data_IF_345262986124
#
_entry.id   IF_345262986124
#
_cell.length_a   1.000
_cell.length_b   1.000
_cell.length_c   1.000
_cell.angle_alpha   90.00
_cell.angle_beta   90.00
_cell.angle_gamma   90.00
#
_symmetry.space_group_name_H-M   'P 1'
#
loop_
_entity.id
_entity.type
_entity.pdbx_description
1 polymer ?
#
# COMPACT_ATOMS: atom_id res chain seq x y z
N UNK A 1 74.96 -37.78 7.37
CA UNK A 1 74.68 -36.65 6.57
C UNK A 1 73.87 -36.13 5.95
N UNK A 2 73.07 -36.02 5.68
CA UNK A 2 71.84 -35.77 4.51
C UNK A 2 71.29 -34.08 4.91
N UNK A 3 71.44 -33.15 3.76
CA UNK A 3 70.67 -32.01 3.91
C UNK A 3 69.77 -32.35 2.90
N UNK A 4 68.65 -32.22 3.40
CA UNK A 4 67.12 -32.10 2.85
C UNK A 4 66.57 -30.68 2.14
N UNK A 5 67.41 -30.14 1.10
CA UNK A 5 67.07 -28.58 0.76
C UNK A 5 65.27 -28.96 0.82
N UNK A 6 64.52 -27.96 1.52
CA UNK A 6 62.90 -27.44 1.47
C UNK A 6 62.96 -26.44 -0.14
N UNK A 7 62.57 -26.66 -1.29
CA UNK A 7 61.53 -25.33 -2.17
C UNK A 7 60.33 -25.40 -1.86
N UNK A 8 60.21 -24.24 -0.75
CA UNK A 8 59.09 -23.30 -1.10
C UNK A 8 58.30 -23.17 -2.36
N UNK A 9 57.37 -23.83 -2.71
CA UNK A 9 56.31 -23.05 -3.77
C UNK A 9 55.57 -21.80 -3.51
N UNK A 10 55.74 -20.54 -3.73
CA UNK A 10 55.06 -19.63 -3.06
C UNK A 10 53.77 -19.31 -4.33
N UNK A 11 52.41 -19.76 -4.00
CA UNK A 11 51.59 -19.69 -4.86
C UNK A 11 51.40 -18.25 -4.75
N UNK A 12 50.93 -17.06 -5.65
CA UNK A 12 51.20 -16.15 -5.71
C UNK A 12 49.07 -16.03 -6.16
N UNK A 13 48.62 -16.28 -5.01
CA UNK A 13 47.31 -15.18 -5.50
C UNK A 13 47.11 -14.41 -5.47
N UNK A 14 46.38 -13.82 -6.73
CA UNK A 14 46.00 -12.70 -7.77
C UNK A 14 44.59 -12.54 -7.23
N UNK A 15 44.61 -11.97 -6.48
CA UNK A 15 42.93 -11.04 -6.34
C UNK A 15 42.62 -10.28 -6.97
N UNK A 16 42.11 -11.12 -8.19
CA UNK A 16 40.92 -9.84 -8.89
C UNK A 16 40.52 -8.99 -8.40
N UNK A 17 40.60 -7.89 -7.91
CA UNK A 17 39.33 -6.61 -7.84
C UNK A 17 38.02 -6.38 -8.67
N UNK A 18 37.48 -7.45 -8.33
CA UNK A 18 36.32 -7.56 -9.55
C UNK A 18 35.59 -5.80 -8.56
N UNK A 19 36.32 -4.70 -9.41
CA UNK A 19 35.51 -3.54 -9.05
C UNK A 19 33.98 -3.37 -9.94
N UNK A 20 33.00 -3.61 -8.95
CA UNK A 20 32.15 -3.23 -9.71
C UNK A 20 31.74 -1.87 -9.51
N UNK A 21 31.60 -1.04 -11.41
CA UNK A 21 30.94 0.35 -11.00
C UNK A 21 30.37 0.17 -10.19
N UNK A 22 29.82 1.61 -9.30
CA UNK A 22 29.44 1.68 -8.61
C UNK A 22 28.49 2.63 -9.64
N UNK A 23 27.28 2.42 -10.60
CA UNK A 23 26.86 3.01 -11.65
C UNK A 23 26.18 4.63 -10.47
N UNK A 24 27.11 5.41 -10.86
CA UNK A 24 26.64 6.92 -10.33
C UNK A 24 25.18 7.03 -10.45
N UNK A 25 24.28 7.06 -9.05
CA UNK A 25 23.31 7.50 -9.64
C UNK A 25 23.14 9.25 -9.99
N UNK A 26 22.95 9.84 -11.33
CA UNK A 26 22.84 11.39 -10.56
C UNK A 26 21.77 12.12 -9.92
N UNK A 27 22.12 12.24 -8.81
CA UNK A 27 21.33 12.76 -7.73
C UNK A 27 20.12 13.64 -8.46
N UNK A 28 19.03 13.49 -8.25
CA UNK A 28 17.33 13.58 -9.02
C UNK A 28 17.74 15.20 -8.67
N UNK A 29 17.88 16.12 -9.51
CA UNK A 29 18.43 17.87 -9.21
C UNK A 29 17.02 18.84 -9.18
N UNK A 30 16.00 17.86 -9.34
CA UNK A 30 14.98 18.31 -9.65
C UNK A 30 13.44 18.14 -8.26
N UNK A 31 14.38 17.17 -7.19
CA UNK A 31 13.17 16.74 -6.26
C UNK A 31 14.02 16.83 -5.24
N UNK A 32 12.89 17.05 -4.57
CA UNK A 32 12.94 17.55 -3.07
C UNK A 32 12.36 16.56 -2.17
N UNK A 33 12.65 16.09 -1.39
CA UNK A 33 12.42 15.36 -0.07
C UNK A 33 12.27 16.04 1.57
N UNK A 34 11.00 16.67 1.59
CA UNK A 34 10.75 16.92 3.02
C UNK A 34 10.19 16.04 4.06
N UNK A 35 10.80 16.44 5.61
CA UNK A 35 9.83 15.75 6.33
C UNK A 35 9.10 16.61 7.36
N UNK A 36 7.91 16.60 7.49
CA UNK A 36 6.91 16.92 8.30
C UNK A 36 6.62 16.72 9.81
N UNK A 37 6.84 17.16 10.66
CA UNK A 37 5.99 16.96 12.30
C UNK A 37 4.58 16.59 12.36
N UNK A 38 4.58 15.47 12.83
CA UNK A 38 3.30 15.16 13.20
C UNK A 38 2.86 15.45 14.99
N UNK A 39 1.74 15.30 14.92
CA UNK A 39 1.58 14.93 16.36
C UNK A 39 2.15 13.61 16.89
N UNK A 40 2.89 13.95 18.30
CA UNK A 40 3.60 12.93 18.67
C UNK A 40 3.17 11.53 18.93
N UNK A 41 3.31 10.75 17.85
CA UNK A 41 2.68 9.09 18.05
C UNK A 41 3.93 8.27 16.77
N UNK A 42 4.01 6.71 17.41
CA UNK A 42 5.19 5.98 16.83
C UNK A 42 4.18 4.90 15.73
N UNK A 43 2.83 5.20 15.15
CA UNK A 43 2.09 4.81 14.58
C UNK A 43 1.26 5.17 13.22
N UNK A 44 1.30 6.09 12.68
CA UNK A 44 0.86 6.71 11.39
C UNK A 44 1.11 6.03 10.16
N UNK A 45 -0.50 5.41 9.72
CA UNK A 45 -0.99 4.29 8.65
C UNK A 45 -1.21 4.95 8.10
N UNK A 46 -2.33 4.56 7.38
CA UNK A 46 -3.39 5.18 6.03
C UNK A 46 -3.73 6.41 6.08
N UNK A 47 -3.76 6.30 4.60
CA UNK A 47 -3.94 8.07 4.05
C UNK A 47 -5.42 7.84 3.38
N UNK A 48 -5.88 9.12 3.33
CA UNK A 48 -7.07 9.09 2.63
C UNK A 48 -6.75 10.66 1.94
N UNK A 49 -7.41 11.18 0.65
CA UNK A 49 -7.68 12.66 0.38
C UNK A 49 -9.36 12.78 0.48
N UNK A 50 -10.02 14.14 0.86
CA UNK A 50 -11.02 14.10 1.02
C UNK A 50 -11.26 14.67 -0.42
N UNK A 51 -12.26 13.65 -1.09
CA UNK A 51 -12.59 14.78 -2.54
C UNK A 51 -13.04 16.12 -2.41
N UNK A 52 -12.57 17.05 -3.56
CA UNK A 52 -13.25 18.55 -3.48
C UNK A 52 -12.30 18.82 -2.45
N UNK A 53 -11.28 18.80 -2.17
CA UNK A 53 -10.86 19.58 -1.16
C UNK A 53 -9.40 19.72 -1.05
N UNK A 54 -8.33 20.33 -0.30
CA UNK A 54 -7.01 20.10 -0.11
C UNK A 54 -6.51 19.35 0.91
N UNK A 55 -7.53 18.30 1.70
CA UNK A 55 -7.47 17.88 3.20
C UNK A 55 -7.00 16.61 2.96
N UNK A 56 -5.89 16.41 3.61
CA UNK A 56 -5.22 14.49 3.69
C UNK A 56 -5.81 14.32 4.62
N UNK A 57 -5.97 13.06 4.90
CA UNK A 57 -6.92 12.34 6.37
C UNK A 57 -5.46 11.14 6.73
N UNK A 58 -5.02 11.15 7.69
CA UNK A 58 -3.97 10.14 8.24
C UNK A 58 -4.56 9.36 9.61
N UNK A 59 -4.43 8.07 9.27
CA UNK A 59 -4.85 7.56 10.78
C UNK A 59 -3.39 7.50 12.18
N UNK A 60 -3.57 7.55 12.94
CA UNK A 60 -2.58 7.38 13.60
C UNK A 60 -2.95 6.27 14.85
N UNK A 61 -2.47 4.73 14.52
CA UNK A 61 -3.06 3.33 15.17
C UNK A 61 -2.81 3.46 16.53
N UNK A 62 -1.69 3.97 17.23
CA UNK A 62 -1.22 4.62 18.68
C UNK A 62 -1.83 5.06 19.64
N UNK A 63 -2.42 6.03 18.83
CA UNK A 63 -3.08 7.23 19.95
C UNK A 63 -4.55 7.19 19.41
N UNK A 64 -5.22 6.28 18.52
CA UNK A 64 -6.62 6.31 17.80
C UNK A 64 -6.96 7.71 17.31
N UNK A 65 -6.21 8.48 16.65
CA UNK A 65 -6.31 9.86 16.33
C UNK A 65 -6.49 9.66 14.36
N UNK A 66 -7.54 10.23 14.31
CA UNK A 66 -6.95 11.42 12.59
C UNK A 66 -6.80 12.58 12.57
N UNK A 67 -5.62 12.41 11.81
CA UNK A 67 -5.13 13.78 11.63
C UNK A 67 -5.90 14.41 10.17
N UNK A 68 -6.09 15.42 10.40
CA UNK A 68 -6.36 16.25 9.33
C UNK A 68 -5.42 17.00 8.72
N UNK A 69 -4.71 16.83 7.53
CA UNK A 69 -3.58 17.59 6.95
C UNK A 69 -4.48 19.02 5.86
N UNK A 70 -3.98 20.04 6.16
CA UNK A 70 -4.53 21.07 5.56
C UNK A 70 -3.00 21.09 4.38
N UNK A 71 -3.35 20.94 2.97
CA UNK A 71 -2.39 21.34 1.81
C UNK A 71 -2.52 22.57 1.49
N UNK A 72 -1.68 23.79 1.09
CA UNK A 72 -1.45 24.54 -0.12
C UNK A 72 -1.89 23.98 -1.12
N UNK A 73 -2.94 24.39 -1.82
CA UNK A 73 -3.45 24.07 -3.20
C UNK A 73 -2.54 24.54 -4.32
N UNK A 74 -1.81 24.80 -4.00
CA UNK A 74 -0.75 25.32 -5.30
C UNK A 74 0.38 24.54 -4.91
N UNK A 75 1.23 24.70 -3.91
CA UNK A 75 2.57 23.65 -3.88
C UNK A 75 1.93 22.32 -3.00
N UNK A 76 0.95 21.57 -3.01
CA UNK A 76 0.41 21.08 -2.01
C UNK A 76 1.52 20.52 -0.63
N UNK A 77 2.04 21.30 -0.36
CA UNK A 77 3.08 21.81 1.19
C UNK A 77 1.94 21.81 2.13
N UNK A 78 2.19 21.05 3.44
CA UNK A 78 1.36 20.84 4.73
C UNK A 78 1.36 22.10 5.08
N UNK A 79 -0.26 22.84 5.86
CA UNK A 79 0.26 23.99 6.20
C UNK A 79 -0.63 24.01 7.06
N UNK A 80 -1.67 23.41 7.67
CA UNK A 80 -1.66 23.08 8.95
C UNK A 80 -1.91 21.30 9.50
N UNK A 81 -2.40 21.41 10.64
CA UNK A 81 -2.74 19.74 10.83
C UNK A 81 -3.43 19.85 12.39
N UNK A 82 -4.19 18.81 12.12
CA UNK A 82 -5.64 18.97 13.48
C UNK A 82 -5.72 17.56 13.93
N UNK A 83 -5.51 17.37 15.01
CA UNK A 83 -5.86 15.43 15.51
C UNK A 83 -7.04 15.13 16.14
N UNK A 84 -8.21 14.76 16.36
CA UNK A 84 -9.19 14.02 16.36
C UNK A 84 -9.08 12.97 16.97
N UNK A 85 -9.67 12.24 18.16
CA UNK A 85 -9.21 11.04 18.79
C UNK A 85 -10.99 10.37 17.89
N UNK A 86 -10.88 9.14 17.79
CA UNK A 86 -11.37 8.56 17.16
C UNK A 86 -11.97 7.25 17.79
N UNK A 87 -13.17 6.67 17.98
CA UNK A 87 -13.28 5.65 19.17
C UNK A 87 -13.53 5.56 20.13
N UNK A 88 -13.54 5.12 21.40
CA UNK A 88 -13.71 4.92 22.28
C UNK A 88 -12.71 5.79 23.24
N UNK A 89 -11.68 5.99 23.30
CA UNK A 89 -10.41 5.97 24.01
C UNK A 89 -8.80 5.70 22.97
N UNK A 90 -8.17 6.02 23.56
CA UNK A 90 -6.39 5.96 22.71
C UNK A 90 -6.00 4.76 21.87
N UNK A 91 -6.95 3.39 23.15
CA UNK A 91 -6.54 2.26 22.38
C UNK A 91 -7.74 1.80 21.24
N UNK A 92 -8.47 2.42 20.86
CA UNK A 92 -9.35 2.06 19.62
C UNK A 92 -8.76 1.68 18.42
N UNK A 93 -7.58 1.52 18.53
CA UNK A 93 -6.84 1.30 17.40
C UNK A 93 -7.47 1.86 15.63
N UNK A 94 -7.35 2.40 15.79
CA UNK A 94 -7.47 3.60 14.03
C UNK A 94 -6.72 3.12 13.26
N UNK A 95 -6.80 2.49 12.30
CA UNK A 95 -5.89 2.00 11.57
C UNK A 95 -6.94 2.65 9.78
N UNK A 96 -7.15 1.91 9.03
CA UNK A 96 -8.23 1.68 7.52
C UNK A 96 -8.45 2.98 7.66
N UNK A 97 -8.12 4.25 6.41
CA UNK A 97 -8.81 5.06 5.87
C UNK A 97 -9.18 4.98 4.39
N UNK A 98 -10.51 5.23 3.91
CA UNK A 98 -10.99 4.80 2.45
C UNK A 98 -11.93 5.74 2.44
N UNK A 99 -11.69 6.82 1.51
CA UNK A 99 -13.08 7.68 0.91
C UNK A 99 -14.08 6.83 0.24
N UNK A 100 -15.09 7.44 0.71
CA UNK A 100 -16.25 6.26 -0.12
C UNK A 100 -16.89 7.31 -1.25
N UNK A 101 -16.97 6.34 -2.69
CA UNK A 101 -17.95 6.41 -3.73
C UNK A 101 -19.26 6.61 -3.54
N UNK A 102 -20.02 5.94 -2.73
CA UNK A 102 -21.30 5.95 -2.55
C UNK A 102 -22.23 7.14 -1.78
N UNK A 103 -21.05 7.55 -0.49
CA UNK A 103 -21.42 8.47 -0.06
C UNK A 103 -20.25 9.90 -0.02
N UNK A 104 -20.49 10.55 -1.57
CA UNK A 104 -19.48 11.72 -1.85
C UNK A 104 -18.82 12.76 -0.68
N UNK A 105 -17.49 12.60 -0.32
CA UNK A 105 -17.17 13.42 0.77
C UNK A 105 -17.12 12.79 1.65
N UNK A 106 -17.62 11.82 2.40
CA UNK A 106 -16.96 10.75 3.41
C UNK A 106 -16.53 9.76 3.35
N UNK A 107 -15.79 9.37 4.50
CA UNK A 107 -14.85 8.77 4.11
C UNK A 107 -15.17 7.13 5.53
N UNK A 108 -14.54 5.91 4.77
CA UNK A 108 -14.31 4.52 5.71
C UNK A 108 -13.36 4.78 6.94
N UNK A 109 -13.83 4.59 8.12
CA UNK A 109 -12.75 4.24 9.52
C UNK A 109 -12.58 3.06 10.01
N UNK A 110 -11.41 2.33 9.93
CA UNK A 110 -11.63 0.96 10.81
C UNK A 110 -10.60 1.41 12.26
N UNK A 111 -11.92 0.81 13.37
CA UNK A 111 -11.34 0.67 15.07
C UNK A 111 -10.67 -0.64 14.58
N UNK A 112 -10.04 -1.44 14.78
CA UNK A 112 -8.85 -2.92 14.72
C UNK A 112 -9.47 -3.03 15.94
N UNK A 113 -9.06 -2.37 17.22
CA UNK A 113 -9.64 -2.98 18.68
C UNK A 113 -10.78 -2.64 19.28
N UNK A 114 -11.61 -2.17 18.67
CA UNK A 114 -13.41 -2.28 18.76
C UNK A 114 -14.12 -3.06 17.90
N UNK A 115 -13.45 -3.58 17.15
CA UNK A 115 -14.35 -4.33 15.98
C UNK A 115 -15.20 -3.80 15.34
N UNK A 116 -14.93 -2.41 14.70
CA UNK A 116 -16.16 -1.85 14.32
C UNK A 116 -15.63 -0.74 13.23
N UNK A 117 -16.45 -0.79 12.00
CA UNK A 117 -15.95 0.27 10.97
C UNK A 117 -16.97 1.43 10.83
N UNK A 118 -16.71 2.72 10.99
CA UNK A 118 -17.21 4.38 10.57
C UNK A 118 -17.10 4.77 9.67
N UNK A 119 -18.41 5.35 8.84
CA UNK A 119 -18.63 5.94 8.09
C UNK A 119 -18.75 7.07 8.89
N UNK A 120 -17.73 8.79 8.01
CA UNK A 120 -17.40 9.68 8.62
C UNK A 120 -17.55 10.92 7.96
N UNK A 121 -18.20 11.51 8.23
CA UNK A 121 -17.98 13.06 7.57
C UNK A 121 -16.61 13.56 8.21
N UNK A 122 -15.96 13.96 7.56
CA UNK A 122 -14.64 15.21 7.68
C UNK A 122 -14.34 16.10 8.00
N UNK A 123 -15.90 16.81 7.25
CA UNK A 123 -16.18 18.22 7.13
C UNK A 123 -14.68 18.82 6.08
N UNK A 124 -14.99 20.00 5.54
CA UNK A 124 -14.24 20.86 4.29
C UNK A 124 -13.14 21.59 5.21
N UNK A 125 -13.18 21.88 6.27
CA UNK A 125 -12.16 22.70 7.00
C UNK A 125 -10.93 21.75 8.25
N UNK A 126 -9.69 22.10 8.46
CA UNK A 126 -9.14 21.11 9.07
C UNK A 126 -9.37 21.30 10.25
N UNK A 127 -9.78 22.50 10.98
CA UNK A 127 -9.96 22.38 12.28
C UNK A 127 -11.24 22.23 12.78
N UNK A 128 -12.52 21.43 11.97
CA UNK A 128 -13.19 21.40 12.42
C UNK A 128 -13.40 19.77 12.30
N UNK A 129 -14.08 19.15 14.02
CA UNK A 129 -13.78 18.25 14.28
C UNK A 129 -14.40 16.84 13.28
N UNK A 130 -14.61 15.90 13.12
CA UNK A 130 -15.62 14.94 11.89
C UNK A 130 -17.00 14.36 12.43
N UNK A 131 -17.56 14.22 11.90
CA UNK A 131 -18.69 13.74 12.85
C UNK A 131 -19.15 12.67 12.21
N UNK A 132 -19.26 10.96 12.94
CA UNK A 132 -19.76 9.71 12.91
C UNK A 132 -21.07 9.91 12.66
N UNK A 133 -21.09 8.94 11.14
CA UNK A 133 -22.46 9.29 10.61
C UNK A 133 -23.07 8.12 10.76
N UNK A 134 -22.58 6.67 10.23
CA UNK A 134 -22.98 5.09 10.81
C UNK A 134 -22.15 4.48 11.72
N UNK A 135 -22.38 3.73 12.25
CA UNK A 135 -21.27 2.67 12.70
C UNK A 135 -21.68 1.31 12.35
N UNK A 136 -20.68 0.36 12.07
CA UNK A 136 -20.84 -1.27 11.70
C UNK A 136 -20.57 -1.81 12.63
N UNK A 137 -20.73 -2.66 13.78
CA UNK A 137 -20.18 -3.88 14.24
C UNK A 137 -20.02 -5.14 13.63
N UNK A 138 -18.44 -5.18 13.43
CA UNK A 138 -18.24 -6.51 12.72
C UNK A 138 -19.22 -7.67 13.61
N UNK A 139 -19.49 -8.61 12.65
CA UNK A 139 -20.44 -10.01 13.97
C UNK A 139 -19.37 -10.33 13.48
N UNK A 140 -19.87 -11.77 14.61
CA UNK A 140 -19.03 -12.59 15.31
C UNK A 140 -18.82 -13.35 13.64
N UNK A 141 -18.14 -14.76 13.85
CA UNK A 141 -16.98 -14.86 14.43
C UNK A 141 -15.83 -14.15 13.92
N UNK A 142 -15.77 -12.94 12.93
CA UNK A 142 -15.11 -11.83 12.80
C UNK A 142 -14.51 -11.16 13.79
N UNK A 143 -12.89 -10.41 13.90
CA UNK A 143 -12.19 -10.16 14.87
C UNK A 143 -11.17 -8.97 13.92
N UNK A 144 -10.92 -8.01 14.36
CA UNK A 144 -9.84 -6.96 14.23
C UNK A 144 -9.79 -6.54 12.86
N UNK A 145 -11.10 -5.40 11.92
CA UNK A 145 -10.83 -4.47 11.22
C UNK A 145 -9.97 -4.00 11.02
N UNK A 146 -8.95 -4.26 9.96
CA UNK A 146 -7.53 -3.92 9.93
C UNK A 146 -7.89 -3.08 8.70
N UNK A 147 -7.59 -3.01 7.42
CA UNK A 147 -7.72 -2.34 6.24
C UNK A 147 -9.12 -2.10 5.77
N UNK A 148 -9.81 -0.96 5.33
CA UNK A 148 -11.25 -0.98 4.70
C UNK A 148 -10.92 -0.48 3.69
N UNK A 149 -12.08 -0.98 2.81
CA UNK A 149 -12.15 -0.99 1.29
C UNK A 149 -13.87 -0.23 1.14
N UNK A 150 -14.01 0.32 0.06
CA UNK A 150 -15.21 0.36 -1.04
C UNK A 150 -14.99 -0.27 -2.06
N UNK A 151 -16.06 -1.05 -2.66
CA UNK A 151 -15.72 -1.75 -3.78
C UNK A 151 -17.68 -2.14 -4.21
N UNK A 152 -17.58 -1.10 -5.40
CA UNK A 152 -19.14 -0.94 -6.04
C UNK A 152 -19.99 -0.60 -4.69
N UNK A 153 -20.82 -1.14 -4.19
CA UNK A 153 -21.90 -1.16 -3.33
C UNK A 153 -22.00 -1.34 -2.04
N UNK A 154 -20.51 -1.93 -1.75
CA UNK A 154 -19.79 -3.11 -0.77
C UNK A 154 -18.56 -2.32 0.30
N UNK A 155 -19.00 -2.64 1.51
CA UNK A 155 -17.91 -2.04 2.34
C UNK A 155 -17.11 -3.47 2.88
N UNK A 156 -15.71 -3.53 2.39
CA UNK A 156 -14.66 -4.39 2.61
C UNK A 156 -13.76 -4.16 3.34
N UNK A 157 -13.67 -5.18 4.73
CA UNK A 157 -12.35 -4.85 5.57
C UNK A 157 -11.68 -6.44 5.56
N UNK A 158 -10.70 -6.66 6.03
CA UNK A 158 -9.61 -7.34 6.11
C UNK A 158 -9.88 -7.48 7.62
N UNK A 159 -10.19 -8.73 8.20
CA UNK A 159 -10.03 -9.13 9.69
C UNK A 159 -9.18 -9.78 10.37
N UNK A 160 -7.99 -8.42 10.93
CA UNK A 160 -6.52 -8.99 11.11
C UNK A 160 -6.25 -9.84 12.27
N UNK A 161 -7.02 -9.98 13.46
CA UNK A 161 -7.26 -10.80 14.43
C UNK A 161 -8.20 -11.91 13.90
N UNK A 162 -7.38 -13.16 14.84
CA UNK A 162 -7.75 -14.87 14.87
C UNK A 162 -8.85 -14.52 15.35
N UNK A 163 -9.88 -14.92 15.15
CA UNK A 163 -11.21 -15.10 15.96
C UNK A 163 -11.34 -16.21 17.07
N UNK A 164 -11.59 -15.69 18.54
CA UNK A 164 -11.67 -16.10 19.00
C UNK A 164 -12.74 -17.99 19.54
N UNK A 165 -13.44 -17.62 18.59
CA UNK A 165 -14.69 -18.94 18.26
C UNK A 165 -14.51 -19.74 17.89
N UNK A 166 -13.68 -19.51 16.33
CA UNK A 166 -13.38 -20.46 15.63
C UNK A 166 -11.87 -21.25 15.47
N UNK A 167 -10.89 -20.14 15.55
CA UNK A 167 -9.44 -19.77 15.45
C UNK A 167 -9.04 -19.89 14.18
N UNK A 168 -9.86 -18.85 13.50
CA UNK A 168 -9.94 -18.64 11.91
C UNK A 168 -9.89 -17.30 11.58
N UNK A 169 -9.37 -16.69 10.49
CA UNK A 169 -9.55 -15.11 9.80
C UNK A 169 -10.19 -15.15 8.98
N UNK A 170 -10.64 -14.10 8.89
CA UNK A 170 -11.91 -13.18 7.91
C UNK A 170 -11.97 -12.51 6.89
N UNK A 171 -12.20 -12.38 5.75
CA UNK A 171 -12.80 -11.02 4.84
C UNK A 171 -14.31 -10.67 5.25
N UNK A 172 -14.41 -9.74 5.65
CA UNK A 172 -15.69 -8.90 5.98
C UNK A 172 -15.56 -8.22 4.23
N UNK A 173 -17.53 -8.60 4.24
CA UNK A 173 -17.63 -7.77 2.90
C UNK A 173 -19.77 -7.41 3.24
N UNK A 174 -20.00 -6.25 3.17
CA UNK A 174 -21.32 -6.10 3.50
C UNK A 174 -21.72 -4.99 2.50
N UNK A 175 -23.29 -4.82 2.29
CA UNK A 175 -23.33 -3.96 1.75
C UNK A 175 -23.48 -2.46 2.23
N UNK A 176 -23.31 -1.14 1.71
CA UNK A 176 -22.83 0.31 2.28
C UNK A 176 -24.39 0.53 2.73
N UNK A 177 -25.51 0.40 2.21
CA UNK A 177 -26.49 1.34 2.79
C UNK A 177 -27.84 -0.12 3.51
N UNK A 178 -27.10 -1.38 3.36
CA UNK A 178 -27.51 -2.32 4.30
C UNK A 178 -26.93 -3.24 4.96
N UNK A 179 -25.38 -3.34 5.98
CA UNK A 179 -25.07 -3.51 6.44
C UNK A 179 -25.03 -5.17 7.17
N UNK A 180 -26.62 -5.37 7.02
CA UNK A 180 -27.04 -6.43 7.60
C UNK A 180 -26.71 -7.48 6.43
N UNK A 181 -27.17 -7.22 5.42
CA UNK A 181 -26.32 -8.00 4.31
C UNK A 181 -25.14 -8.02 3.81
N UNK A 182 -24.29 -9.04 4.62
CA UNK A 182 -22.69 -9.05 4.84
C UNK A 182 -22.26 -10.46 4.61
N UNK A 183 -21.25 -10.79 4.55
CA UNK A 183 -20.51 -12.04 4.00
C UNK A 183 -19.08 -12.08 5.02
N UNK A 184 -18.93 -13.23 5.31
CA UNK A 184 -17.54 -13.66 5.98
C UNK A 184 -16.99 -14.73 5.18
N UNK A 185 -15.99 -13.99 4.73
CA UNK A 185 -14.84 -15.61 3.72
C UNK A 185 -13.92 -15.78 4.79
N UNK A 186 -13.51 -16.89 4.88
CA UNK A 186 -12.67 -17.35 5.35
C UNK A 186 -11.59 -17.44 5.14
N UNK A 187 -10.35 -17.39 6.15
CA UNK A 187 -9.26 -16.95 5.50
C UNK A 187 -7.98 -17.99 5.90
N UNK A 188 -7.09 -18.40 5.15
CA UNK A 188 -5.63 -19.42 5.64
C UNK A 188 -5.33 -18.54 6.73
N UNK A 189 -5.04 -17.11 6.60
CA UNK A 189 -4.19 -16.37 7.31
C UNK A 189 -4.76 -15.11 7.66
N UNK A 190 -4.09 -13.85 8.02
CA UNK A 190 -4.36 -12.57 8.89
C UNK A 190 -4.65 -11.65 7.27
N UNK A 191 -5.85 -11.57 6.79
CA UNK A 191 -5.93 -10.34 5.42
C UNK A 191 -5.93 -9.13 5.91
N UNK A 192 -5.29 -8.53 4.68
CA UNK A 192 -4.67 -7.44 4.87
C UNK A 192 -4.94 -6.38 3.68
N UNK A 193 -4.99 -6.98 2.71
CA UNK A 193 -5.29 -5.46 1.21
C UNK A 193 -6.18 -6.28 0.72
N UNK A 194 -7.09 -5.89 -0.02
CA UNK A 194 -8.35 -6.06 -0.77
C UNK A 194 -8.71 -5.21 -2.03
N UNK A 195 -8.61 -5.59 -3.20
CA UNK A 195 -8.82 -4.86 -4.46
C UNK A 195 -9.35 -6.32 -5.44
N UNK A 196 -10.21 -5.08 -5.71
CA UNK A 196 -10.72 -5.92 -7.35
C UNK A 196 -9.90 -5.72 -8.39
N UNK A 197 -9.92 -6.72 -9.52
CA UNK A 197 -9.57 -6.90 -10.79
C UNK A 197 -10.50 -6.23 -11.58
N UNK A 198 -10.18 -4.88 -12.43
CA UNK A 198 -11.67 -4.40 -12.75
C UNK A 198 -11.99 -4.60 -13.97
N UNK A 199 -11.64 -5.56 -14.49
CA UNK A 199 -11.99 -6.65 -16.11
C UNK A 199 -13.35 -7.76 -15.31
N UNK A 200 -12.53 -8.65 -14.34
CA UNK A 200 -13.53 -9.51 -14.21
C UNK A 200 -14.54 -9.34 -12.94
N UNK A 201 -14.11 -8.38 -12.22
CA UNK A 201 -14.52 -7.87 -10.78
C UNK A 201 -14.57 -8.99 -9.88
N UNK A 202 -13.34 -9.83 -9.93
CA UNK A 202 -13.09 -10.74 -9.03
C UNK A 202 -12.17 -10.15 -8.02
N UNK A 203 -12.14 -10.33 -6.73
CA UNK A 203 -11.81 -10.14 -5.62
C UNK A 203 -9.85 -10.40 -5.15
N UNK A 204 -9.19 -9.64 -5.13
CA UNK A 204 -7.64 -10.52 -4.52
C UNK A 204 -7.60 -10.12 -3.07
N UNK A 205 -7.56 -10.58 -1.97
CA UNK A 205 -6.80 -10.45 -0.74
C UNK A 205 -5.59 -11.00 -0.43
N UNK A 206 -4.37 -9.91 0.31
CA UNK A 206 -3.12 -10.54 0.96
C UNK A 206 -3.29 -11.11 2.14
N UNK A 207 -2.55 -11.75 2.25
CA UNK A 207 -2.88 -12.65 3.55
C UNK A 207 -1.28 -12.71 4.18
N UNK A 208 -1.26 -11.87 5.53
CA UNK A 208 0.28 -11.43 6.15
C UNK A 208 0.22 -13.24 6.48
N UNK A 209 1.95 -13.46 6.81
CA UNK A 209 2.09 -14.50 7.13
C UNK A 209 2.26 -15.97 5.73
N UNK A 210 1.04 -16.09 5.07
CA UNK A 210 1.01 -16.47 4.12
C UNK A 210 1.74 -16.63 2.62
N UNK A 211 1.88 -17.35 1.74
CA UNK A 211 2.84 -17.57 0.18
C UNK A 211 1.41 -17.98 -0.59
N UNK A 212 0.34 -17.00 -0.06
CA UNK A 212 -0.61 -17.22 -1.29
C UNK A 212 -1.72 -15.86 -1.28
N UNK A 213 -2.31 -15.70 -2.21
CA UNK A 213 -3.25 -14.93 -2.24
C UNK A 213 -4.40 -15.33 -2.99
N UNK A 214 -5.51 -14.68 -1.78
CA UNK A 214 -6.70 -15.35 -1.89
C UNK A 214 -7.43 -14.69 -3.13
N UNK A 215 -8.11 -15.37 -3.74
CA UNK A 215 -8.99 -14.88 -5.15
C UNK A 215 -10.64 -15.10 -4.54
N UNK A 216 -11.67 -14.21 -4.35
CA UNK A 216 -13.35 -14.34 -4.18
C UNK A 216 -13.91 -13.95 -5.58
N UNK A 217 -15.04 -14.97 -5.65
CA UNK A 217 -15.78 -14.70 -6.66
C UNK A 217 -17.01 -13.94 -5.61
N UNK A 218 -17.74 -13.24 -6.18
CA UNK A 218 -18.50 -12.82 -5.37
C UNK A 218 -19.76 -12.91 -5.60
N UNK A 219 -19.89 -13.68 -7.17
CA UNK A 219 -21.03 -14.34 -7.54
C UNK A 219 -21.43 -15.61 -7.31
N UNK A 220 -20.45 -16.42 -7.53
CA UNK A 220 -20.45 -17.68 -6.78
C UNK A 220 -20.68 -17.53 -5.18
N UNK A 221 -19.60 -17.17 -4.41
CA UNK A 221 -19.07 -16.68 -3.23
C UNK A 221 -18.11 -18.15 -3.02
N UNK A 222 -17.35 -18.65 -4.08
CA UNK A 222 -16.17 -19.16 -4.10
C UNK A 222 -14.69 -18.64 -4.09
N UNK A 223 -14.18 -19.04 -3.08
CA UNK A 223 -12.68 -19.01 -2.98
C UNK A 223 -12.10 -20.17 -3.11
N UNK A 224 -10.74 -19.26 -3.85
CA UNK A 224 -9.30 -19.64 -4.11
C UNK A 224 -8.11 -19.14 -3.56
N UNK A 225 -7.29 -20.30 -3.28
CA UNK A 225 -5.57 -19.65 -3.26
C UNK A 225 -4.58 -19.52 -4.24
N UNK A 226 -4.31 -18.96 -4.69
CA UNK A 226 -3.37 -18.62 -5.58
C UNK A 226 -1.82 -18.71 -4.67
N UNK A 227 -1.01 -19.40 -5.42
CA UNK A 227 0.49 -19.52 -4.40
C UNK A 227 1.36 -19.07 -5.05
N UNK A 228 1.99 -18.15 -4.16
CA UNK A 228 3.69 -17.25 -4.45
C UNK A 228 4.56 -18.54 -4.20
N UNK A 229 5.50 -18.91 -5.40
CA UNK A 229 6.68 -19.26 -5.53
C UNK A 229 7.37 -19.09 -4.55
N UNK A 230 8.43 -19.90 -3.80
CA UNK A 230 8.97 -19.71 -2.33
C UNK A 230 9.82 -19.04 -2.67
N UNK A 231 10.81 -18.77 -4.38
CA UNK A 231 11.72 -18.20 -5.31
C UNK A 231 11.59 -16.93 -4.98
N UNK A 232 10.54 -16.36 -5.24
CA UNK A 232 10.16 -14.79 -5.27
C UNK A 232 9.71 -14.28 -4.06
N UNK A 233 8.58 -14.68 -2.82
CA UNK A 233 8.76 -14.53 -1.85
C UNK A 233 7.64 -15.45 -1.10
N UNK A 234 7.56 -14.93 -0.14
CA UNK A 234 6.66 -15.50 0.94
C UNK A 234 5.58 -14.80 1.22
N UNK A 235 5.02 -13.66 1.29
CA UNK A 235 3.96 -12.47 1.69
C UNK A 235 3.62 -11.83 0.97
N UNK A 236 2.56 -11.54 0.17
CA UNK A 236 1.89 -10.64 -0.08
C UNK A 236 1.43 -9.46 0.42
N UNK A 237 2.17 -8.48 0.36
CA UNK A 237 1.64 -7.10 1.29
C UNK A 237 0.69 -5.84 1.38
N UNK A 238 1.11 -5.15 0.25
CA UNK A 238 0.49 -4.34 -0.25
C UNK A 238 -0.27 -4.34 -1.43
N UNK A 239 -1.45 -4.21 -2.10
CA UNK A 239 -2.05 -4.45 -2.78
C UNK A 239 -3.21 -2.76 -3.86
N UNK A 240 -2.81 -2.56 -5.09
CA UNK A 240 -3.81 -1.56 -5.26
C UNK A 240 -4.33 -2.26 -6.89
N UNK A 241 -5.37 -1.45 -6.94
CA UNK A 241 -6.23 -1.87 -8.68
C UNK A 241 -5.41 -0.74 -9.46
N UNK A 242 -5.27 -0.96 -10.84
CA UNK A 242 -4.81 -0.12 -11.53
C UNK A 242 -5.63 -0.19 -12.91
N UNK A 243 -5.51 0.78 -13.47
CA UNK A 243 -6.11 1.25 -14.99
C UNK A 243 -5.56 1.05 -15.93
N UNK A 244 -5.91 1.53 -17.44
CA UNK A 244 -5.81 1.50 -18.34
C UNK A 244 -4.62 0.55 -18.53
N UNK A 245 -3.46 0.90 -19.27
CA UNK A 245 -1.70 0.48 -19.37
C UNK A 245 -1.60 -0.73 -18.47
N UNK A 246 -1.92 0.02 -16.77
CA UNK A 246 -1.49 -1.09 -15.86
C UNK A 246 -2.76 -1.85 -15.38
N UNK A 247 -3.57 -2.00 -15.98
CA UNK A 247 -5.53 -2.62 -15.67
C UNK A 247 -4.94 -4.06 -14.89
N UNK A 248 -5.47 -4.13 -13.99
CA UNK A 248 -5.36 -5.37 -13.03
C UNK A 248 -4.81 -5.36 -11.75
N UNK A 249 -4.50 -5.90 -10.63
CA UNK A 249 -4.18 -5.63 -9.24
C UNK A 249 -2.94 -6.03 -9.08
N UNK A 250 -2.22 -5.03 -8.85
CA UNK A 250 -0.80 -5.15 -8.45
C UNK A 250 -0.55 -4.98 -7.04
N UNK A 251 0.33 -5.87 -6.83
CA UNK A 251 1.04 -6.16 -5.12
C UNK A 251 2.62 -6.52 -4.76
N UNK A 252 2.46 -6.03 -3.55
CA UNK A 252 4.65 -5.94 -3.29
C UNK A 252 4.80 -7.46 -2.16
N UNK A 253 5.73 -7.88 -2.29
CA UNK A 253 6.14 -9.20 -1.41
C UNK A 253 6.93 -8.30 -0.63
N UNK A 254 7.21 -9.22 0.49
CA UNK A 254 7.95 -8.96 1.88
C UNK A 254 9.39 -9.36 1.99
N UNK A 255 9.27 -10.28 0.84
CA UNK A 255 10.60 -11.28 0.60
C UNK A 255 10.34 -12.92 1.04
N UNK A 256 11.64 -13.52 1.02
CA UNK A 256 12.09 -14.46 1.58
C UNK A 256 12.04 -15.42 2.81
N UNK A 257 12.33 -16.38 3.55
CA UNK A 257 12.94 -16.91 5.19
C UNK A 257 14.47 -16.50 4.89
N UNK A 258 15.28 -15.16 3.98
CA UNK A 258 16.44 -15.18 3.87
C UNK A 258 16.43 -13.92 3.88
N UNK A 259 15.01 -12.89 3.67
CA UNK A 259 14.79 -11.22 3.39
C UNK A 259 14.41 -11.19 2.46
N UNK A 260 14.20 -9.99 2.13
CA UNK A 260 13.85 -9.23 1.07
C UNK A 260 13.94 -9.52 -0.44
N UNK A 261 13.17 -9.52 -1.53
CA UNK A 261 13.53 -10.18 -2.48
C UNK A 261 13.50 -9.03 -4.05
N UNK A 262 12.99 -8.29 -3.52
CA UNK A 262 12.92 -6.78 -4.47
C UNK A 262 11.71 -7.06 -5.29
N UNK A 263 10.76 -8.02 -4.74
CA UNK A 263 10.08 -8.54 -6.10
C UNK A 263 8.53 -7.76 -5.89
N UNK A 264 7.42 -7.67 -6.73
CA UNK A 264 6.56 -7.05 -6.54
C UNK A 264 5.69 -7.85 -7.81
N UNK A 265 4.13 -7.87 -7.94
CA UNK A 265 3.77 -8.82 -9.18
C UNK A 265 2.22 -8.03 -9.67
N UNK A 266 1.84 -8.52 -10.36
CA UNK A 266 0.52 -8.12 -11.38
C UNK A 266 -0.42 -9.43 -11.67
N UNK A 267 -1.79 -9.31 -11.18
CA UNK A 267 -2.97 -10.19 -11.90
C UNK A 267 -4.15 -9.50 -12.71
N UNK A 268 -3.29 -9.63 -14.14
CA UNK A 268 -4.87 -9.35 -15.12
C UNK A 268 -5.87 -10.03 -14.92
N UNK A 269 -6.17 -9.76 -15.98
CA UNK A 269 -7.99 -10.59 -16.73
C UNK A 269 -7.70 -11.96 -17.06
N UNK A 270 -6.71 -12.43 -16.91
CA UNK A 270 -6.50 -14.03 -17.02
C UNK A 270 -6.47 -14.29 -15.71
N UNK A 271 -6.39 -14.28 -14.75
CA UNK A 271 -5.99 -14.46 -13.00
C UNK A 271 -5.21 -15.37 -12.85
N UNK A 272 -3.72 -15.28 -13.88
CA UNK A 272 -2.45 -15.59 -13.45
C UNK A 272 -1.69 -14.58 -13.16
N UNK A 273 -0.43 -14.94 -12.15
CA UNK A 273 0.40 -13.88 -11.35
C UNK A 273 1.41 -14.01 -12.37
N UNK A 274 1.81 -12.56 -12.62
CA UNK A 274 3.58 -12.36 -13.18
C UNK A 274 4.05 -11.51 -12.21
N UNK A 275 5.55 -11.85 -12.11
CA UNK A 275 6.37 -11.34 -11.29
C UNK A 275 7.71 -10.07 -11.99
N UNK A 276 7.89 -9.26 -11.32
CA UNK A 276 8.79 -8.53 -11.86
C UNK A 276 9.32 -8.18 -10.14
N UNK A 277 11.03 -8.03 -10.24
CA UNK A 277 12.34 -7.95 -9.64
C UNK A 277 12.74 -6.45 -10.42
N UNK A 278 12.74 -5.79 -8.84
CA UNK A 278 13.93 -4.42 -9.12
C UNK A 278 15.50 -5.00 -9.21
N UNK A 279 16.20 -4.46 -10.22
CA UNK A 279 17.20 -4.99 -10.71
C UNK A 279 18.50 -3.89 -9.79
N UNK A 280 18.19 -2.77 -8.96
CA UNK A 280 18.93 -1.59 -8.40
C UNK A 280 19.53 -2.85 -6.70
N UNK A 281 20.83 -2.58 -6.77
CA UNK A 281 21.47 -3.42 -5.73
C UNK A 281 20.45 -2.81 -4.53
N UNK A 282 20.24 -1.50 -4.22
CA UNK A 282 19.81 -1.32 -3.14
C UNK A 282 18.24 -1.68 -2.87
N UNK A 283 17.48 -1.99 -4.05
CA UNK A 283 15.53 -2.73 -4.14
C UNK A 283 16.11 -4.40 -4.31
N UNK A 284 17.10 -4.65 -5.24
CA UNK A 284 17.15 -6.55 -5.45
C UNK A 284 16.67 -7.24 -3.98
N UNK A 285 17.49 -6.73 -3.01
CA UNK A 285 17.19 -7.82 -1.42
C UNK A 285 15.65 -6.45 -0.51
N UNK A 286 15.79 -5.97 -0.83
CA UNK A 286 14.65 -4.84 -0.10
C UNK A 286 13.13 -5.97 0.28
N UNK A 287 12.75 -5.45 1.13
CA UNK A 287 11.10 -6.11 1.83
C UNK A 287 10.40 -4.59 0.81
N UNK A 288 9.23 -5.16 -0.25
CA UNK A 288 8.09 -4.17 -0.50
C UNK A 288 6.98 -4.22 0.10
N UNK A 289 6.70 -3.16 0.86
CA UNK A 289 4.75 -2.92 1.52
C UNK A 289 4.33 -2.42 0.85
N UNK A 290 4.31 -1.53 0.30
CA UNK A 290 3.03 -0.44 -0.33
C UNK A 290 3.29 -0.29 -1.58
N UNK A 291 2.66 -0.02 -2.53
CA UNK A 291 2.68 0.53 -3.94
C UNK A 291 1.51 2.08 -4.30
N UNK A 292 1.50 2.85 -5.09
CA UNK A 292 0.80 3.51 -5.94
C UNK A 292 0.82 3.36 -7.09
N UNK A 293 -0.18 3.62 -8.22
CA UNK A 293 -0.66 3.91 -9.36
C UNK A 293 0.41 5.12 -9.90
N UNK A 294 1.05 5.36 -10.47
CA UNK A 294 1.83 6.52 -11.10
C UNK A 294 2.09 6.77 -12.82
N UNK A 295 2.48 7.74 -13.38
CA UNK A 295 2.61 8.11 -14.72
C UNK A 295 4.39 8.31 -14.71
N UNK A 296 4.78 8.06 -16.13
CA UNK A 296 5.90 8.78 -16.33
C UNK A 296 5.63 10.06 -16.69
N UNK A 297 6.41 11.08 -17.27
CA UNK A 297 6.26 12.64 -17.54
C UNK A 297 5.53 12.59 -18.94
N UNK A 298 5.72 11.68 -19.70
CA UNK A 298 5.16 11.52 -21.16
C UNK A 298 4.00 10.79 -20.64
N UNK A 299 3.54 10.04 -20.18
CA UNK A 299 1.73 9.26 -19.63
C UNK A 299 2.28 8.18 -20.20
N UNK A 300 3.42 7.90 -19.66
CA UNK A 300 3.57 5.70 -19.63
C UNK A 300 3.58 5.63 -18.33
N UNK A 301 3.11 3.85 -18.45
CA UNK A 301 2.98 3.24 -17.21
C UNK A 301 4.22 3.55 -16.04
N UNK A 302 3.53 3.64 -14.86
CA UNK A 302 4.98 3.46 -14.11
C UNK A 302 3.80 3.39 -12.26
N UNK A 303 4.75 2.79 -11.11
CA UNK A 303 4.57 3.15 -9.79
C UNK A 303 5.31 3.11 -9.37
N UNK A 304 5.02 3.69 -8.01
CA UNK A 304 5.65 4.26 -6.90
C UNK A 304 5.56 3.07 -5.92
N UNK A 305 6.91 2.45 -5.58
CA UNK A 305 6.84 1.28 -4.35
C UNK A 305 7.72 2.04 -3.48
N UNK A 306 7.54 1.16 -2.25
CA UNK A 306 7.97 1.30 -0.80
C UNK A 306 8.91 0.38 -0.44
N UNK A 307 10.55 0.44 -0.46
CA UNK A 307 11.15 -0.34 0.13
C UNK A 307 11.11 0.15 2.25
N UNK A 308 10.77 -0.94 2.45
CA UNK A 308 10.70 -0.73 4.20
C UNK A 308 11.71 -1.41 5.17
N UNK A 309 12.28 -0.62 6.17
CA UNK A 309 12.71 -1.44 7.03
C UNK A 309 11.76 -1.95 8.13
N UNK A 310 10.70 -1.75 7.98
CA UNK A 310 9.48 -2.86 9.22
C UNK A 310 9.89 -4.22 8.27
N UNK A 311 9.45 -4.70 7.39
CA UNK A 311 9.90 -5.92 7.01
C UNK A 311 11.20 -6.66 7.03
N UNK A 312 12.36 -6.04 6.76
CA UNK A 312 13.71 -6.83 6.89
C UNK A 312 14.67 -5.09 7.58
N UNK A 313 15.20 -5.33 8.86
CA UNK A 313 16.25 -3.93 9.49
C UNK A 313 17.16 -3.93 7.79
N UNK A 314 17.48 -4.19 7.54
CA UNK A 314 18.73 -4.67 5.98
C UNK A 314 18.08 -3.82 4.90
N UNK A 315 16.64 -3.69 4.70
CA UNK A 315 16.10 -2.89 3.96
C UNK A 315 16.38 -1.57 4.04
N UNK A 316 16.67 -0.70 3.20
CA UNK A 316 16.48 0.48 3.23
C UNK A 316 14.85 1.07 3.06
N UNK A 317 14.75 2.16 3.94
CA UNK A 317 13.53 2.85 3.86
C UNK A 317 13.91 3.76 2.30
N UNK A 318 13.04 3.81 1.60
CA UNK A 318 13.24 4.60 0.03
C UNK A 318 11.94 4.63 -0.70
N UNK A 319 11.59 5.41 -1.51
CA UNK A 319 10.38 5.23 -2.30
C UNK A 319 11.07 5.21 -4.01
N UNK A 320 10.54 3.97 -4.14
CA UNK A 320 11.05 3.84 -5.33
C UNK A 320 10.22 4.26 -6.86
N UNK A 321 10.42 4.99 -7.36
CA UNK A 321 9.76 5.09 -8.62
C UNK A 321 9.97 3.99 -9.72
N UNK A 322 9.34 3.16 -10.38
CA UNK A 322 9.44 2.44 -11.61
C UNK A 322 8.53 2.68 -12.49
N UNK A 323 9.51 2.32 -13.60
CA UNK A 323 9.07 2.72 -15.39
C UNK A 323 8.58 0.93 -15.79
N UNK A 324 7.58 1.15 -17.00
CA UNK A 324 7.82 -0.12 -17.70
C UNK A 324 7.61 0.14 -18.76
N UNK A 325 8.05 -1.04 -19.76
CA UNK A 325 8.10 -0.65 -21.49
C UNK A 325 6.12 -0.77 -21.77
N UNK A 326 6.11 -0.03 -23.21
CA UNK A 326 5.24 0.35 -23.21
C UNK A 326 3.90 -0.72 -23.17
N UNK A 327 3.90 -1.78 -23.27
CA UNK A 327 2.98 -3.30 -23.31
C UNK A 327 3.21 -3.86 -21.90
N UNK A 328 4.10 -3.09 -20.94
CA UNK A 328 4.03 -3.50 -19.66
C UNK A 328 4.61 -4.70 -19.03
N UNK A 329 5.60 -5.41 -19.73
CA UNK A 329 5.88 -6.79 -19.92
C UNK A 329 7.18 -7.04 -19.11
N UNK A 330 8.10 -5.87 -19.00
CA UNK A 330 9.31 -5.40 -17.49
C UNK A 330 9.40 -4.27 -17.53
N UNK A 331 9.97 -4.31 -16.45
CA UNK A 331 10.86 -2.78 -15.79
C UNK A 331 11.57 -2.02 -16.99
N UNK A 332 11.36 -0.77 -17.59
CA UNK A 332 12.39 -0.13 -17.96
C UNK A 332 13.25 0.82 -17.66
N UNK A 333 12.83 1.22 -16.43
CA UNK A 333 13.67 2.09 -15.62
C UNK A 333 13.16 2.14 -13.95
N UNK A 334 14.55 2.40 -12.63
CA UNK A 334 14.35 2.24 -11.54
C UNK A 334 14.30 3.93 -11.29
N UNK A 335 14.00 4.44 -10.21
CA UNK A 335 14.30 5.63 -10.03
C UNK A 335 14.53 5.92 -7.76
N UNK A 336 15.62 5.71 -7.36
CA UNK A 336 15.67 5.37 -6.02
C UNK A 336 15.70 6.70 -5.62
N UNK A 337 14.81 7.14 -4.48
CA UNK A 337 15.11 8.15 -3.32
C UNK A 337 14.89 7.53 -1.93
N UNK A 338 16.13 8.01 -1.36
CA UNK A 338 16.25 7.52 0.01
C UNK A 338 15.59 7.84 1.08
N UNK A 339 14.74 7.58 1.87
CA UNK A 339 14.29 8.94 3.21
C UNK A 339 15.19 9.59 3.92
N UNK A 340 15.08 10.52 4.39
CA UNK A 340 15.94 11.47 5.11
C UNK A 340 16.13 10.69 6.28
N UNK A 341 14.79 10.54 6.87
CA UNK A 341 15.19 9.40 7.95
C UNK A 341 15.25 7.91 8.03
N UNK A 342 16.05 7.40 8.13
CA UNK A 342 16.64 5.70 7.78
C UNK A 342 16.29 5.18 9.12
N UNK A 343 15.15 3.63 9.01
CA UNK A 343 14.71 3.28 10.07
C UNK A 343 12.84 3.56 10.35
N UNK A 344 12.82 4.51 9.94
CA UNK A 344 11.14 5.09 9.71
C UNK A 344 10.28 4.28 9.86
N UNK A 345 10.47 3.59 8.69
CA UNK A 345 9.63 1.89 8.69
C UNK A 345 8.44 3.07 7.68
N UNK A 346 8.96 3.82 6.62
CA UNK A 346 7.98 3.95 5.78
C UNK A 346 6.97 2.64 5.19
N UNK A 347 5.69 3.35 5.35
CA UNK A 347 4.28 2.27 5.61
C UNK A 347 3.17 2.69 4.16
N UNK A 348 3.12 3.64 3.89
CA UNK A 348 1.89 4.11 2.73
C UNK A 348 2.36 5.13 2.20
N UNK A 349 2.55 4.99 0.65
CA UNK A 349 2.73 5.89 -0.48
C UNK A 349 1.44 5.99 -1.33
N UNK A 350 1.08 7.85 -0.98
CA UNK A 350 -0.31 8.44 -1.75
C UNK A 350 0.68 9.86 -2.56
N UNK A 351 0.53 9.14 -4.20
CA UNK A 351 0.99 9.98 -4.61
C UNK A 351 -0.56 11.62 -4.86
N UNK A 352 -0.08 12.89 -4.69
CA UNK A 352 -0.89 14.08 -5.07
C UNK A 352 -1.26 14.49 -6.53
N UNK A 353 -1.20 15.72 -6.92
CA UNK A 353 -0.85 16.31 -8.24
C UNK A 353 0.25 16.30 -8.56
N UNK A 354 1.31 16.97 -7.84
CA UNK A 354 3.05 17.27 -8.48
C UNK A 354 3.72 16.99 -7.24
N UNK A 355 3.30 16.03 -5.97
CA UNK A 355 4.25 15.45 -4.88
C UNK A 355 4.02 14.03 -4.73
N UNK A 356 4.59 13.42 -3.36
CA UNK A 356 3.90 12.08 -3.36
C UNK A 356 4.47 12.12 -1.66
N UNK A 357 3.48 11.62 -0.96
CA UNK A 357 3.26 11.55 0.37
C UNK A 357 3.45 10.26 0.73
N UNK A 358 4.50 10.04 1.73
CA UNK A 358 4.93 8.84 2.23
C UNK A 358 4.76 8.63 3.81
N UNK A 359 3.95 7.91 4.56
CA UNK A 359 3.99 7.91 5.90
C UNK A 359 4.91 7.26 6.62
N UNK A 360 5.43 7.03 7.71
CA UNK A 360 6.84 7.16 8.40
C UNK A 360 6.49 6.63 10.17
N UNK A 361 5.98 5.48 9.87
CA UNK A 361 5.81 4.05 10.66
C UNK A 361 6.38 4.57 12.44
N UNK A 362 7.41 4.58 12.64
CA UNK A 362 8.67 4.70 13.59
C UNK A 362 8.79 6.10 14.11
N UNK A 363 8.33 7.20 13.33
CA UNK A 363 9.16 8.26 13.92
C UNK A 363 7.23 9.45 13.67
N UNK A 364 8.11 10.34 14.42
CA UNK A 364 6.67 11.50 14.55
C UNK A 364 6.87 12.45 12.55
N UNK A 365 7.04 11.95 11.66
CA UNK A 365 7.55 12.42 10.66
C UNK A 365 6.00 11.81 9.71
N UNK A 366 5.83 13.07 8.29
CA UNK A 366 5.29 12.42 7.39
C UNK A 366 6.23 13.15 6.14
N UNK A 367 6.50 12.47 5.72
CA UNK A 367 7.58 12.59 4.21
C UNK A 367 6.31 13.11 2.59
N UNK A 368 7.27 14.11 2.14
CA UNK A 368 6.76 14.85 1.24
C UNK A 368 7.87 14.57 -0.03
N UNK A 369 7.42 13.75 -1.32
CA UNK A 369 8.51 14.18 -2.22
C UNK A 369 7.83 15.20 -3.28
N UNK A 370 8.43 15.89 -3.71
CA UNK A 370 8.41 17.28 -5.21
C UNK A 370 9.07 16.96 -6.14
N UNK A 371 7.97 16.29 -7.07
CA UNK A 371 7.87 15.68 -8.21
C UNK A 371 7.51 16.59 -9.01
N UNK A 372 8.74 17.28 -9.71
CA UNK A 372 8.40 18.43 -10.76
C UNK A 372 7.45 18.23 -12.34
N UNK A 373 7.28 17.13 -12.71
CA UNK A 373 7.22 16.57 -13.72
C UNK A 373 6.06 15.24 -13.65
N UNK A 374 6.15 15.21 -12.94
CA UNK A 374 4.67 13.77 -12.20
C UNK A 374 2.91 14.38 -13.13
N UNK A 375 2.39 14.29 -14.00
CA UNK A 375 0.89 13.65 -13.35
C UNK A 375 1.08 13.00 -12.62
N UNK A 376 0.85 13.10 -11.20
CA UNK A 376 -0.05 11.95 -10.11
C UNK A 376 -0.51 11.26 -10.83
N UNK A 377 -0.79 9.82 -10.48
CA UNK A 377 -1.46 8.68 -10.59
C UNK A 377 -2.80 9.38 -10.10
N UNK A 378 -3.84 9.15 -10.69
CA UNK A 378 -4.76 9.98 -10.42
C UNK A 378 -5.43 8.64 -8.99
N UNK A 379 -4.84 9.29 -8.04
CA UNK A 379 -5.60 8.81 -6.71
C UNK A 379 -7.01 9.04 -6.16
N UNK A 380 -7.54 8.67 -7.57
CA UNK A 380 -9.16 9.01 -6.88
C UNK A 380 -9.61 6.91 -7.22
N UNK A 381 -10.62 7.43 -6.19
CA UNK A 381 -11.40 5.55 -5.87
C UNK A 381 -11.86 6.24 -7.43
N UNK A 382 -11.75 4.95 -8.16
CA UNK A 382 -12.29 4.66 -9.88
C UNK A 382 -13.62 6.17 -9.37
N UNK A 383 -13.25 6.74 -10.19
CA UNK A 383 -14.21 7.46 -10.84
C UNK A 383 -15.58 6.29 -11.92
N UNK A 384 -16.77 6.06 -10.84
CA UNK A 384 -17.66 5.06 -11.62
C UNK A 384 -17.67 5.89 -13.08
N UNK A 385 -17.35 5.27 -13.86
CA UNK A 385 -17.40 5.17 -15.21
C UNK A 385 -18.54 5.35 -15.47
N UNK A 386 -19.44 6.92 -15.98
CA UNK A 386 -20.33 6.42 -15.81
C UNK A 386 -21.26 5.72 -16.81
N UNK A 387 -22.01 4.49 -16.32
CA UNK A 387 -22.95 4.37 -17.27
C UNK A 387 -23.67 5.20 -18.75
N UNK A 388 -23.34 6.29 -18.85
CA UNK A 388 -23.95 6.80 -19.37
C UNK A 388 -23.70 6.64 -20.89
N UNK A 389 -23.21 5.27 -21.39
CA UNK A 389 -23.12 4.82 -22.86
C UNK A 389 -23.94 3.90 -23.15
N UNK A 390 -25.01 3.12 -22.21
CA UNK A 390 -25.76 1.72 -22.77
C UNK A 390 -27.08 2.42 -22.85
N UNK A 391 -27.80 3.36 -22.15
CA UNK A 391 -29.04 3.93 -22.85
C UNK A 391 -29.04 4.18 -24.19
N UNK A 392 -29.05 4.75 -25.02
CA UNK A 392 -29.08 5.17 -26.41
C UNK A 392 -29.18 3.94 -27.45
N UNK A 393 -30.28 3.17 -27.36
CA UNK A 393 -30.95 2.22 -28.40
C UNK A 393 -31.58 0.95 -27.94
N UNK A 394 -33.04 1.36 -27.65
CA UNK A 394 -33.95 0.71 -28.15
C UNK A 394 -35.51 1.49 -27.81
N UNK A 395 -35.92 2.18 -29.27
CA UNK A 395 -37.02 3.01 -28.91
C UNK A 395 -36.92 2.38 -30.91
#
# INVERSE_FOLDING_TARGET
>A
MLFRTFKSLMIALVFGAITASAQDFDPIASRRLTEYQMPATTQTHEFARVPDTNIVLLSQMSNSNLVKIELDPTTEEPIALHSFPMGKDSDSGLHGVWPSTVYPGKVWLSLQLENKLLLVDPGKESWIAPTILQTIDIPAPGNGPHCVFEIGNRIWAGLKEESEQTGKYYVFSADVSDPTDHTLYECLKSPVFIKEEPTTGLIYVTQDTDSSIMRIDVTSGETEQLPIPPSVGNTAVGMITAYGPMSGVWFTLAGNATGGTGTFGHIGSSGEIEFFQLRHPLGANSGLLHLADATTEDGGPALWILSTSLLSNDSPDALIHVTFDPDVTSVADEEYISMLTQHSKVHRVVPLGSTVLVSELSTFTLAQLSYSNTVAGQWLPAESVSDSAVYAEAS
#
